data_IF_475004801820
#
_entry.id   IF_475004801820
#
_cell.length_a   1.000
_cell.length_b   1.000
_cell.length_c   1.000
_cell.angle_alpha   90.00
_cell.angle_beta   90.00
_cell.angle_gamma   90.00
#
_symmetry.space_group_name_H-M   'P 1'
#
loop_
_entity.id
_entity.type
_entity.pdbx_description
1 polymer ?
#
# COMPACT_ATOMS: atom_id res chain seq x y z
N UNK A 1 23.27 -3.74 0.32
CA UNK A 1 22.53 -2.70 -0.10
C UNK A 1 21.60 -2.06 1.41
N UNK A 2 21.58 -1.14 1.39
CA UNK A 2 21.21 -0.27 3.09
C UNK A 2 19.38 -0.29 2.76
N UNK A 3 19.13 -0.84 3.95
CA UNK A 3 17.64 -0.63 3.70
C UNK A 3 16.87 0.65 4.24
N UNK A 4 16.18 0.90 3.04
CA UNK A 4 15.64 2.97 3.14
C UNK A 4 14.03 2.17 3.38
N UNK A 5 13.95 2.95 4.34
CA UNK A 5 12.62 2.86 5.13
C UNK A 5 11.97 4.77 5.37
N UNK A 6 10.52 4.51 5.30
CA UNK A 6 9.96 5.57 4.91
C UNK A 6 8.49 5.48 5.62
N UNK A 7 8.62 6.67 7.23
CA UNK A 7 7.42 5.92 8.34
C UNK A 7 7.50 4.68 8.63
N UNK A 8 8.80 3.96 9.20
CA UNK A 8 8.95 2.62 9.32
C UNK A 8 8.44 1.73 8.27
N UNK A 9 8.13 2.14 6.66
CA UNK A 9 7.76 1.28 6.14
C UNK A 9 8.64 1.00 4.88
N UNK A 10 9.49 -0.18 4.42
CA UNK A 10 10.39 -0.10 3.74
C UNK A 10 9.82 0.48 1.76
N UNK A 11 11.14 0.63 1.12
CA UNK A 11 10.75 1.32 0.15
C UNK A 11 11.40 1.07 -0.79
N UNK A 12 10.79 -0.05 -1.22
CA UNK A 12 11.44 -1.31 -2.36
C UNK A 12 11.49 -0.59 -3.74
N UNK A 13 10.92 0.86 -3.72
CA UNK A 13 11.64 1.28 -5.63
C UNK A 13 11.88 2.53 -4.97
N UNK A 14 12.56 3.39 -5.93
CA UNK A 14 12.70 4.72 -5.87
C UNK A 14 11.26 5.55 -6.46
N UNK A 15 10.74 5.08 -7.01
CA UNK A 15 8.71 5.21 -7.49
C UNK A 15 8.33 5.17 -6.07
N UNK A 16 8.43 4.87 -4.87
CA UNK A 16 7.43 4.78 -4.29
C UNK A 16 7.79 5.96 -3.09
N UNK A 17 8.62 6.95 -3.65
CA UNK A 17 9.13 8.01 -2.70
C UNK A 17 7.61 8.71 -3.31
N UNK A 18 7.14 8.71 -4.41
CA UNK A 18 6.70 9.82 -5.33
C UNK A 18 4.75 9.30 -4.06
N UNK A 19 4.09 8.06 -4.41
CA UNK A 19 3.47 7.88 -2.84
C UNK A 19 2.55 6.73 -4.01
N UNK A 20 0.87 6.94 -3.84
CA UNK A 20 0.59 5.81 -4.60
C UNK A 20 -0.87 6.29 -5.05
N UNK A 21 -0.99 7.90 -5.75
CA UNK A 21 -2.36 8.57 -5.83
C UNK A 21 -2.09 7.99 -7.41
N UNK A 22 -3.27 8.41 -8.07
CA UNK A 22 -2.99 8.39 -9.95
C UNK A 22 -2.31 9.08 -10.75
N UNK A 23 -1.71 9.97 -9.87
CA UNK A 23 -0.44 11.07 -10.83
C UNK A 23 0.98 10.58 -10.14
N UNK A 24 0.82 9.70 -9.34
CA UNK A 24 2.36 9.07 -8.72
C UNK A 24 2.12 8.04 -9.50
N UNK A 25 1.29 6.97 -9.63
CA UNK A 25 1.48 5.89 -11.03
C UNK A 25 1.64 6.38 -12.89
N UNK A 26 1.16 7.57 -12.98
CA UNK A 26 0.90 7.79 -14.05
C UNK A 26 2.82 8.10 -14.46
N UNK A 27 3.05 9.41 -13.43
CA UNK A 27 4.68 10.07 -13.22
C UNK A 27 5.43 8.69 -13.40
N UNK A 28 5.44 7.61 -12.04
CA UNK A 28 6.20 6.69 -12.54
C UNK A 28 6.21 5.76 -13.68
N UNK A 29 5.45 5.58 -14.27
CA UNK A 29 5.03 4.69 -15.81
C UNK A 29 5.48 5.99 -17.27
N UNK A 30 5.70 7.27 -16.77
CA UNK A 30 6.05 7.99 -17.66
C UNK A 30 7.54 8.47 -17.48
N UNK A 31 7.98 8.26 -16.50
CA UNK A 31 9.69 8.51 -16.41
C UNK A 31 10.19 7.39 -16.99
N UNK A 32 9.29 5.97 -16.34
CA UNK A 32 10.10 4.93 -17.19
C UNK A 32 10.12 5.22 -18.75
N UNK A 33 8.97 5.23 -19.48
CA UNK A 33 8.64 5.01 -20.75
C UNK A 33 9.43 6.31 -21.33
N UNK A 34 10.16 6.91 -20.87
CA UNK A 34 11.29 8.43 -21.84
C UNK A 34 12.20 7.31 -21.28
N UNK A 35 12.34 6.25 -20.34
CA UNK A 35 13.99 5.67 -20.54
C UNK A 35 14.07 4.45 -21.02
N UNK A 36 12.93 3.87 -21.47
CA UNK A 36 12.77 2.32 -21.90
C UNK A 36 12.22 2.49 -23.11
N UNK A 37 12.84 2.64 -24.18
CA UNK A 37 11.80 2.38 -25.62
C UNK A 37 11.12 1.03 -25.77
N UNK A 38 12.05 0.20 -25.28
CA UNK A 38 11.43 -1.27 -25.21
C UNK A 38 9.86 -1.19 -24.43
N UNK A 39 9.59 -0.94 -23.55
CA UNK A 39 8.26 -0.68 -23.02
C UNK A 39 7.26 0.67 -23.70
N UNK A 40 8.46 1.07 -24.02
CA UNK A 40 7.28 2.39 -25.00
C UNK A 40 6.81 1.62 -26.16
N UNK A 41 7.66 1.55 -27.07
CA UNK A 41 6.81 0.32 -28.25
C UNK A 41 5.89 -0.81 -27.88
N UNK A 42 6.22 -1.16 -26.93
CA UNK A 42 5.45 -2.43 -26.53
C UNK A 42 3.62 -1.86 -25.52
N UNK A 43 3.73 -0.73 -25.08
CA UNK A 43 2.87 -0.03 -24.50
C UNK A 43 2.11 0.53 -25.51
N UNK A 44 2.60 1.08 -26.80
CA UNK A 44 1.98 1.63 -27.53
C UNK A 44 1.37 0.57 -28.90
N UNK A 45 2.28 -0.34 -28.95
CA UNK A 45 1.82 -1.55 -29.78
C UNK A 45 0.73 -1.91 -28.95
N UNK A 46 0.22 -1.64 -27.81
CA UNK A 46 -0.63 -2.98 -27.03
C UNK A 46 -1.93 -2.23 -27.20
N UNK A 47 -1.90 -0.31 -27.41
CA UNK A 47 -2.97 0.42 -26.90
C UNK A 47 -3.44 1.15 -28.60
N UNK A 48 -2.30 0.76 -29.23
CA UNK A 48 -2.85 1.16 -30.90
C UNK A 48 -3.96 0.16 -31.59
N UNK A 49 -5.06 1.26 -32.22
CA UNK A 49 -6.23 0.24 -32.73
C UNK A 49 -6.11 -0.30 -33.76
N UNK A 50 -5.17 -0.31 -34.22
CA UNK A 50 -4.52 -0.83 -35.74
C UNK A 50 -3.24 -1.46 -35.64
N UNK A 51 -3.19 -2.98 -36.33
CA UNK A 51 -2.03 -3.47 -36.62
C UNK A 51 -0.64 -3.13 -36.07
N UNK A 52 -0.49 -1.94 -37.11
CA UNK A 52 0.72 -1.09 -36.73
C UNK A 52 1.15 0.00 -36.82
N UNK A 53 1.29 -0.17 -35.44
CA UNK A 53 1.32 0.87 -34.54
C UNK A 53 3.03 1.99 -35.02
N UNK A 54 2.39 3.17 -34.80
CA UNK A 54 3.23 4.20 -35.27
C UNK A 54 4.98 3.86 -34.33
N UNK A 55 5.81 4.52 -35.04
CA UNK A 55 7.06 4.20 -34.62
C UNK A 55 7.28 5.19 -33.69
N UNK A 56 8.32 4.94 -32.18
CA UNK A 56 8.29 5.89 -31.24
C UNK A 56 9.76 6.45 -30.82
N UNK A 57 10.52 5.86 -31.68
CA UNK A 57 12.04 6.94 -31.37
C UNK A 57 12.00 8.01 -30.90
N UNK A 58 11.50 8.60 -31.87
CA UNK A 58 11.17 10.26 -31.43
C UNK A 58 9.83 10.74 -30.59
N UNK A 59 9.72 9.74 -29.41
CA UNK A 59 8.21 10.54 -28.84
C UNK A 59 8.69 11.45 -27.68
N UNK A 60 7.80 11.94 -27.65
CA UNK A 60 8.33 13.10 -26.38
C UNK A 60 7.25 12.94 -25.46
N UNK A 61 7.69 12.90 -24.03
CA UNK A 61 6.50 12.35 -22.81
C UNK A 61 6.49 13.52 -21.97
N UNK A 62 5.35 14.07 -21.63
CA UNK A 62 4.37 15.18 -20.57
C UNK A 62 3.79 14.54 -19.75
N UNK A 63 3.96 14.68 -18.53
CA UNK A 63 3.30 14.37 -17.42
C UNK A 63 2.17 15.92 -17.10
N UNK A 64 0.96 15.83 -16.54
CA UNK A 64 0.23 16.80 -16.18
C UNK A 64 0.12 18.04 -16.75
N UNK A 65 0.46 17.71 -18.36
CA UNK A 65 -0.40 19.15 -18.60
C UNK A 65 -1.66 19.73 -18.62
N UNK A 66 -1.52 20.72 -18.58
CA UNK A 66 -2.78 21.37 -18.46
C UNK A 66 -3.07 22.37 -19.50
N UNK A 67 -4.19 23.11 -19.65
CA UNK A 67 -5.24 24.12 -20.41
C UNK A 67 -6.17 24.36 -19.94
N UNK A 68 -6.99 25.15 -20.51
CA UNK A 68 -8.49 25.04 -20.37
C UNK A 68 -9.32 24.15 -20.04
N UNK A 69 -9.14 23.30 -20.97
CA UNK A 69 -10.21 21.91 -21.19
C UNK A 69 -10.01 21.19 -20.28
N UNK A 70 -8.89 20.83 -19.60
CA UNK A 70 -8.40 20.06 -18.24
C UNK A 70 -7.02 19.88 -17.87
N UNK A 71 -6.66 18.99 -17.10
CA UNK A 71 -5.07 18.69 -16.88
C UNK A 71 -4.67 16.94 -16.83
N UNK A 72 -4.50 16.71 -18.11
CA UNK A 72 -4.19 14.96 -18.77
C UNK A 72 -3.07 14.76 -17.60
N UNK A 73 -2.99 13.22 -17.54
CA UNK A 73 -2.27 12.62 -16.42
C UNK A 73 -0.85 12.16 -17.36
N UNK A 74 -0.65 11.95 -18.08
CA UNK A 74 0.64 11.58 -19.27
C UNK A 74 0.16 11.64 -20.68
N UNK A 75 0.64 12.05 -21.63
CA UNK A 75 0.69 12.44 -22.63
C UNK A 75 1.89 11.79 -22.76
N UNK A 76 1.54 11.10 -24.32
CA UNK A 76 3.02 10.54 -25.62
C UNK A 76 2.53 11.41 -26.48
N UNK A 77 3.40 12.47 -26.90
CA UNK A 77 3.54 12.79 -28.65
C UNK A 77 4.42 12.21 -29.32
N UNK A 78 3.94 11.95 -30.27
CA UNK A 78 4.41 10.96 -31.72
C UNK A 78 4.42 11.78 -32.71
N UNK A 79 5.32 11.95 -33.71
CA UNK A 79 5.62 13.02 -34.40
C UNK A 79 4.48 13.45 -35.79
N UNK A 80 3.51 12.31 -35.50
CA UNK A 80 2.27 12.77 -36.13
C UNK A 80 0.95 12.66 -35.64
N UNK A 81 0.99 11.83 -34.21
CA UNK A 81 0.02 11.70 -33.30
C UNK A 81 -0.29 11.83 -31.80
N UNK A 82 -1.03 11.85 -31.33
CA UNK A 82 -1.33 12.10 -29.51
C UNK A 82 -1.78 10.66 -29.15
N UNK A 83 -0.61 9.87 -27.85
CA UNK A 83 -1.60 9.04 -26.86
C UNK A 83 -1.88 10.05 -25.38
N UNK A 84 -3.15 10.03 -24.96
CA UNK A 84 -3.33 10.69 -23.85
C UNK A 84 -3.88 9.21 -22.79
N UNK A 85 -3.30 9.63 -21.44
CA UNK A 85 -3.27 8.46 -20.73
C UNK A 85 -4.33 8.82 -19.83
N UNK A 86 -5.19 8.78 -19.43
CA UNK A 86 -6.17 9.11 -18.15
C UNK A 86 -6.22 7.93 -16.85
N UNK A 87 -5.81 8.31 -15.77
CA UNK A 87 -5.66 6.77 -14.69
C UNK A 87 -7.15 7.31 -14.10
N UNK A 88 -6.95 6.14 -13.50
CA UNK A 88 -8.19 6.02 -12.25
C UNK A 88 -7.63 5.15 -11.34
N UNK A 89 -8.31 5.27 -9.80
CA UNK A 89 -7.92 4.38 -8.83
C UNK A 89 -8.38 3.71 -8.46
N UNK A 90 -8.10 1.95 -8.15
CA UNK A 90 -8.58 0.84 -8.16
C UNK A 90 -9.39 0.53 -9.43
N UNK A 91 -10.49 -0.04 -9.23
CA UNK A 91 -11.55 -0.48 -10.58
C UNK A 91 -12.37 0.45 -11.42
N UNK A 92 -12.12 1.82 -10.59
CA UNK A 92 -13.06 2.93 -11.42
C UNK A 92 -12.30 3.10 -12.74
N UNK A 93 -12.90 3.43 -13.68
CA UNK A 93 -12.94 4.08 -15.06
C UNK A 93 -13.17 5.72 -15.29
N UNK A 94 -12.59 5.97 -16.48
CA UNK A 94 -12.90 7.61 -15.94
C UNK A 94 -14.70 7.78 -16.99
N UNK A 95 -15.27 9.16 -16.94
CA UNK A 95 -16.33 9.08 -17.52
C UNK A 95 -16.19 9.19 -18.92
N UNK A 96 -17.40 9.15 -19.50
CA UNK A 96 -16.96 9.58 -21.40
C UNK A 96 -16.80 10.41 -21.35
N UNK A 97 -17.53 11.88 -19.97
CA UNK A 97 -17.49 13.28 -20.20
C UNK A 97 -16.15 13.51 -19.56
N UNK A 98 -14.97 12.86 -19.25
CA UNK A 98 -13.43 12.90 -18.53
C UNK A 98 -13.12 13.18 -19.93
N UNK A 99 -13.33 12.05 -20.42
CA UNK A 99 -12.30 12.08 -21.83
C UNK A 99 -12.29 12.91 -22.89
N UNK A 100 -13.44 13.25 -23.30
CA UNK A 100 -14.42 14.15 -24.36
C UNK A 100 -13.75 15.54 -23.68
N UNK A 101 -13.53 16.13 -23.18
CA UNK A 101 -12.45 16.97 -22.86
C UNK A 101 -11.14 16.99 -23.77
N UNK A 102 -10.91 15.56 -23.93
CA UNK A 102 -8.93 15.58 -24.66
C UNK A 102 -9.10 15.15 -25.73
N UNK A 103 -10.34 15.10 -26.24
CA UNK A 103 -10.68 14.07 -28.62
C UNK A 103 -9.96 15.22 -29.04
N UNK A 104 -10.70 17.00 -28.90
CA UNK A 104 -9.74 17.52 -29.43
C UNK A 104 -9.09 18.10 -29.94
N UNK A 105 -8.09 17.83 -28.46
CA UNK A 105 -6.33 17.77 -28.42
C UNK A 105 -5.60 16.67 -29.59
N UNK A 106 -6.09 14.99 -29.70
CA UNK A 106 -5.51 14.34 -30.34
C UNK A 106 -6.41 14.43 -31.91
N UNK A 107 -7.89 15.01 -31.93
CA UNK A 107 -7.98 15.48 -33.17
C UNK A 107 -7.30 16.62 -34.37
N UNK A 108 -6.42 17.06 -33.78
CA UNK A 108 -5.65 18.56 -33.89
C UNK A 108 -4.26 17.76 -34.63
N UNK A 109 -4.17 16.21 -34.55
CA UNK A 109 -2.88 15.69 -35.09
C UNK A 109 -3.08 15.44 -36.60
N UNK A 110 -1.92 15.10 -36.76
CA UNK A 110 -2.58 14.82 -38.73
C UNK A 110 -3.06 12.96 -38.72
N UNK A 111 -2.49 12.19 -37.66
CA UNK A 111 -3.11 10.56 -37.81
C UNK A 111 -4.12 10.75 -36.71
N UNK A 112 -4.48 11.21 -36.17
CA UNK A 112 -5.19 11.10 -34.46
C UNK A 112 -4.39 10.59 -33.75
N UNK A 113 -4.58 9.43 -32.87
CA UNK A 113 -4.29 9.29 -31.64
C UNK A 113 -5.34 7.99 -30.87
N UNK A 114 -4.91 8.07 -30.30
CA UNK A 114 -6.11 7.01 -28.98
C UNK A 114 -6.07 7.88 -27.86
N UNK A 115 -7.01 7.52 -26.78
CA UNK A 115 -7.41 7.76 -25.46
C UNK A 115 -7.04 6.49 -24.95
N UNK A 116 -6.30 6.51 -24.23
CA UNK A 116 -5.88 5.28 -22.87
C UNK A 116 -6.58 5.22 -21.51
N UNK A 117 -7.07 4.20 -20.72
CA UNK A 117 -7.66 4.63 -19.61
C UNK A 117 -6.95 3.92 -18.90
N UNK A 118 -6.39 4.01 -17.73
CA UNK A 118 -5.49 3.42 -16.41
C UNK A 118 -5.99 2.75 -15.64
N UNK A 119 -6.61 1.98 -15.02
CA UNK A 119 -6.70 1.57 -13.79
C UNK A 119 -6.40 0.09 -13.49
N UNK A 120 -7.00 -0.49 -12.09
CA UNK A 120 -7.27 -1.64 -11.94
C UNK A 120 -8.31 -2.54 -12.42
N UNK A 121 -9.02 -1.90 -13.54
CA UNK A 121 -10.27 -2.65 -13.94
C UNK A 121 -9.73 -3.76 -14.95
N UNK A 122 -10.29 -5.01 -15.28
CA UNK A 122 -9.93 -5.49 -16.31
C UNK A 122 -10.98 -5.03 -17.19
N UNK A 123 -10.39 -5.48 -19.04
CA UNK A 123 -11.29 -4.70 -20.02
C UNK A 123 -13.01 -4.82 -19.75
N UNK A 124 -13.33 -6.10 -19.26
CA UNK A 124 -14.87 -6.85 -19.56
C UNK A 124 -14.87 -5.29 -18.53
N UNK A 125 -14.70 -5.52 -16.97
CA UNK A 125 -15.15 -4.82 -16.30
C UNK A 125 -15.33 -2.95 -16.75
N UNK A 126 -14.13 -2.41 -17.33
CA UNK A 126 -14.61 -1.61 -18.38
C UNK A 126 -15.49 -1.08 -18.86
N UNK A 127 -15.48 -2.18 -19.84
CA UNK A 127 -16.70 -2.15 -20.85
C UNK A 127 -18.23 -2.61 -20.10
N UNK A 128 -18.30 -3.51 -19.07
CA UNK A 128 -19.32 -3.58 -18.31
C UNK A 128 -19.56 -2.42 -17.44
N UNK A 129 -18.95 -1.21 -17.27
CA UNK A 129 -18.84 -0.21 -16.72
C UNK A 129 -19.27 1.21 -17.43
N UNK A 130 -19.59 1.11 -18.99
CA UNK A 130 -20.21 1.98 -19.60
C UNK A 130 -18.44 2.54 -20.47
N UNK A 131 -17.25 2.34 -20.31
CA UNK A 131 -16.31 2.73 -21.23
C UNK A 131 -16.92 2.82 -22.42
N UNK A 132 -17.05 3.55 -23.27
CA UNK A 132 -17.00 3.81 -24.60
C UNK A 132 -15.93 3.21 -25.43
N UNK A 133 -15.99 2.63 -26.64
CA UNK A 133 -15.31 2.17 -27.43
C UNK A 133 -14.40 3.54 -28.19
N UNK A 134 -15.01 4.87 -28.18
CA UNK A 134 -14.43 5.99 -29.13
C UNK A 134 -15.48 7.21 -28.60
N UNK A 135 -14.63 7.85 -28.66
CA UNK A 135 -15.49 9.82 -28.56
C UNK A 135 -14.87 10.38 -29.11
N UNK A 136 -15.81 11.01 -29.86
CA UNK A 136 -15.90 12.06 -30.87
C UNK A 136 -14.81 11.17 -31.89
N UNK A 137 -15.05 10.09 -32.25
CA UNK A 137 -14.25 8.95 -33.45
C UNK A 137 -12.90 9.22 -32.74
N UNK A 138 -12.42 9.50 -31.86
CA UNK A 138 -11.55 8.86 -31.61
C UNK A 138 -11.31 7.73 -30.66
N UNK A 139 -10.58 6.97 -30.54
CA UNK A 139 -10.26 5.54 -30.42
C UNK A 139 -10.48 5.74 -28.68
N UNK A 140 -10.87 4.37 -27.71
CA UNK A 140 -10.94 4.17 -26.32
C UNK A 140 -10.10 3.07 -25.99
N UNK A 141 -9.21 3.08 -26.01
CA UNK A 141 -8.99 1.80 -25.29
C UNK A 141 -8.09 1.61 -23.80
N UNK A 142 -8.99 0.67 -23.36
CA UNK A 142 -8.74 0.25 -21.46
C UNK A 142 -7.45 -0.47 -21.43
N UNK A 143 -6.17 0.13 -20.86
CA UNK A 143 -4.93 -0.24 -20.39
C UNK A 143 -4.94 -0.88 -18.41
N UNK A 144 -5.49 -2.00 -18.28
CA UNK A 144 -5.26 -2.85 -17.11
C UNK A 144 -3.82 -2.84 -16.46
N UNK A 145 -3.57 -2.11 -15.31
CA UNK A 145 -2.33 -2.05 -14.79
C UNK A 145 -1.56 -3.32 -14.70
N UNK A 146 -2.65 -4.65 -14.68
CA UNK A 146 -1.93 -6.13 -14.88
C UNK A 146 -1.19 -6.08 -16.26
N UNK A 147 -2.00 -5.67 -17.23
CA UNK A 147 -1.06 -5.85 -18.41
C UNK A 147 -0.28 -4.97 -18.98
N UNK A 148 -0.02 -3.72 -17.89
CA UNK A 148 1.23 -3.08 -18.37
C UNK A 148 2.50 -3.89 -17.05
N UNK A 149 1.94 -4.29 -16.25
CA UNK A 149 2.71 -5.36 -15.68
C UNK A 149 3.44 -6.57 -17.03
N UNK A 150 2.39 -6.97 -17.17
CA UNK A 150 2.86 -7.55 -17.96
C UNK A 150 4.23 -7.29 -19.10
N UNK A 151 3.92 -6.42 -19.99
CA UNK A 151 4.49 -5.39 -20.68
C UNK A 151 6.42 -5.21 -20.19
N UNK A 152 5.88 -4.95 -18.74
CA UNK A 152 7.35 -4.23 -18.41
C UNK A 152 8.08 -5.92 -17.50
N UNK A 153 7.39 -6.50 -17.67
CA UNK A 153 7.97 -8.03 -16.99
C UNK A 153 8.39 -8.73 -18.20
N UNK A 154 7.83 -8.68 -19.83
CA UNK A 154 8.50 -8.78 -20.60
C UNK A 154 9.65 -7.95 -21.37
N UNK A 155 9.50 -6.70 -21.18
CA UNK A 155 11.02 -5.66 -21.52
C UNK A 155 11.73 -6.35 -20.92
N UNK A 156 11.67 -6.45 -19.24
CA UNK A 156 12.75 -6.94 -18.29
C UNK A 156 13.33 -8.04 -18.29
N UNK A 157 12.95 -9.12 -19.55
CA UNK A 157 13.76 -10.06 -20.00
C UNK A 157 14.85 -9.76 -20.99
N UNK A 158 14.50 -9.01 -21.84
CA UNK A 158 15.33 -8.67 -23.12
C UNK A 158 16.31 -7.26 -22.81
N UNK A 159 15.74 -6.61 -22.27
CA UNK A 159 17.02 -5.34 -21.72
C UNK A 159 17.65 -5.80 -20.78
N UNK A 160 19.34 -4.69 -21.10
CA UNK A 160 20.13 -4.55 -20.01
C UNK A 160 20.39 -3.16 -19.82
N UNK A 161 21.03 -3.26 -18.96
CA UNK A 161 21.74 -1.91 -18.18
C UNK A 161 21.09 -1.15 -17.63
N UNK A 162 20.68 0.30 -17.64
CA UNK A 162 20.12 1.16 -17.42
C UNK A 162 19.01 1.01 -17.13
N UNK A 163 18.34 0.63 -18.65
CA UNK A 163 16.91 0.44 -19.34
C UNK A 163 16.61 -0.64 -18.15
N UNK A 164 17.15 -1.49 -17.66
CA UNK A 164 16.69 -2.79 -16.98
C UNK A 164 16.57 -2.52 -15.75
N UNK A 165 17.15 -1.41 -15.20
CA UNK A 165 17.08 -0.95 -13.77
C UNK A 165 15.85 -0.12 -13.23
N UNK A 166 15.49 0.56 -14.48
CA UNK A 166 13.84 1.41 -14.33
C UNK A 166 13.09 0.47 -14.84
N UNK A 167 12.79 -0.74 -15.11
CA UNK A 167 11.89 -1.41 -15.14
C UNK A 167 11.97 -2.38 -13.74
N UNK A 168 12.88 -2.72 -13.22
CA UNK A 168 12.85 -3.32 -12.06
C UNK A 168 12.17 -2.47 -11.23
N UNK A 169 12.56 -1.22 -10.90
CA UNK A 169 12.04 -0.12 -10.04
C UNK A 169 10.45 0.19 -10.62
N UNK A 170 10.25 0.05 -11.70
CA UNK A 170 8.97 0.20 -11.68
C UNK A 170 8.01 -1.03 -11.95
N UNK A 171 8.62 -2.07 -12.13
CA UNK A 171 8.18 -3.58 -11.64
C UNK A 171 8.01 -3.36 -10.02
N UNK A 172 8.65 -3.28 -9.15
CA UNK A 172 8.69 -3.21 -7.62
C UNK A 172 7.29 -2.50 -7.16
N UNK A 173 7.84 -1.15 -7.36
CA UNK A 173 6.63 -0.33 -7.25
C UNK A 173 5.76 -0.17 -7.41
N UNK A 174 4.81 -1.29 -9.15
CA UNK A 174 3.53 -1.48 -9.39
C UNK A 174 3.21 -2.53 -8.76
N UNK A 175 3.75 -3.38 -8.37
CA UNK A 175 3.34 -4.74 -7.49
C UNK A 175 2.59 -4.59 -5.75
N UNK A 176 3.60 -3.28 -5.37
CA UNK A 176 3.24 -2.91 -3.98
C UNK A 176 1.77 -2.19 -4.21
N UNK A 177 1.77 -1.36 -5.21
CA UNK A 177 0.44 -0.62 -5.39
C UNK A 177 -0.75 -1.67 -5.98
N UNK A 178 -0.45 -2.22 -6.49
CA UNK A 178 -1.98 -3.24 -7.53
C UNK A 178 -2.34 -3.69 -6.96
N UNK A 179 -1.22 -5.05 -6.31
CA UNK A 179 -1.38 -6.11 -5.43
C UNK A 179 -1.83 -5.55 -4.06
N UNK A 180 -3.08 -5.89 -3.78
CA UNK A 180 -3.46 -5.66 -2.13
C UNK A 180 -3.76 -4.63 -1.42
N UNK A 181 -4.40 -4.42 0.01
CA UNK A 181 -4.62 -3.30 1.18
C UNK A 181 -2.97 -4.34 1.41
N UNK A 182 -2.41 -3.11 1.91
CA UNK A 182 -1.09 -3.71 2.15
C UNK A 182 -1.27 -4.95 3.94
N UNK A 183 -0.70 -5.92 3.92
CA UNK A 183 -0.54 -7.03 4.72
C UNK A 183 -0.19 -6.76 5.93
N UNK A 184 0.78 -5.34 6.02
CA UNK A 184 1.02 -4.68 7.18
C UNK A 184 -0.18 -4.07 8.02
N UNK A 185 -1.37 -3.92 7.39
CA UNK A 185 -2.59 -3.19 7.93
C UNK A 185 -3.51 -4.57 8.34
N UNK A 186 -2.65 -5.35 8.57
CA UNK A 186 -3.74 -7.24 9.08
C UNK A 186 -2.61 -7.20 10.01
N UNK A 187 -1.32 -6.32 10.35
CA UNK A 187 -0.27 -6.95 11.68
C UNK A 187 -0.83 -6.69 12.57
N UNK A 188 -0.57 -7.81 13.71
CA UNK A 188 -0.60 -7.77 15.01
C UNK A 188 -0.16 -8.04 16.20
N UNK A 189 -0.02 -6.78 16.87
CA UNK A 189 1.15 -6.27 17.72
C UNK A 189 0.63 -7.56 18.79
N UNK A 190 1.86 -8.67 19.46
CA UNK A 190 1.25 -9.15 20.27
C UNK A 190 2.20 -9.18 21.53
N UNK A 191 1.60 -8.81 22.99
CA UNK A 191 2.44 -8.51 23.88
C UNK A 191 2.18 -9.88 24.98
N UNK A 192 2.98 -9.78 25.86
CA UNK A 192 2.47 -10.66 26.91
C UNK A 192 2.30 -9.95 28.24
N UNK A 193 1.25 -10.15 29.06
CA UNK A 193 0.68 -9.49 30.13
C UNK A 193 0.93 -10.33 31.00
N UNK A 194 1.33 -9.83 32.16
CA UNK A 194 1.53 -10.47 33.45
C UNK A 194 0.85 -9.65 34.96
N UNK A 195 0.60 -10.30 36.04
CA UNK A 195 0.15 -9.74 37.26
C UNK A 195 0.91 -8.28 38.07
N UNK A 196 2.12 -7.58 37.33
CA UNK A 196 2.67 -6.86 37.51
C UNK A 196 1.56 -5.63 37.88
N UNK A 197 1.90 -4.66 38.30
CA UNK A 197 1.19 -3.27 38.76
C UNK A 197 2.44 -2.24 38.57
N UNK A 198 1.35 -1.22 37.28
CA UNK A 198 2.58 0.04 36.72
C UNK A 198 3.26 0.23 37.75
N UNK A 199 4.64 0.91 37.88
CA UNK A 199 5.20 1.44 38.63
C UNK A 199 5.56 0.71 40.53
N UNK A 200 5.27 -0.63 40.14
CA UNK A 200 5.21 -1.44 41.50
C UNK A 200 3.94 -1.19 42.74
N UNK A 201 3.02 -0.30 41.69
CA UNK A 201 1.88 0.18 42.90
C UNK A 201 0.58 0.35 42.08
N UNK A 202 -0.66 1.14 42.58
CA UNK A 202 -1.79 1.16 41.70
C UNK A 202 -2.72 0.29 41.92
N UNK A 203 -3.68 0.39 41.52
CA UNK A 203 -4.99 -0.11 42.06
C UNK A 203 -5.41 -1.54 40.80
N UNK A 204 -4.50 -1.70 39.66
CA UNK A 204 -4.78 -2.20 38.70
C UNK A 204 -3.54 -3.14 38.24
N UNK A 205 -3.29 -4.15 37.44
CA UNK A 205 -2.01 -5.37 37.25
C UNK A 205 -2.53 -4.72 35.48
N UNK A 206 -1.36 -5.04 34.87
CA UNK A 206 -0.95 -5.06 33.61
C UNK A 206 -2.08 -5.45 32.90
N UNK A 207 -2.15 -6.92 33.02
CA UNK A 207 -4.03 -7.95 32.76
C UNK A 207 -5.03 -7.30 33.07
N UNK A 208 -5.11 -6.52 33.87
CA UNK A 208 -7.02 -6.27 34.25
C UNK A 208 -7.22 -4.91 33.80
N UNK A 209 -5.85 -3.77 33.18
CA UNK A 209 -6.45 -2.76 32.49
C UNK A 209 -6.72 -3.14 30.92
N UNK A 210 -6.18 -4.07 30.04
CA UNK A 210 -6.61 -4.74 29.14
C UNK A 210 -7.99 -5.75 29.41
N UNK A 211 -8.28 -6.57 30.42
CA UNK A 211 -9.34 -6.90 30.69
C UNK A 211 -10.56 -6.50 30.90
N UNK A 212 -10.29 -5.18 31.38
CA UNK A 212 -11.64 -4.70 32.52
C UNK A 212 -11.46 -3.55 31.92
N UNK A 213 -10.64 -2.65 31.70
CA UNK A 213 -10.18 -0.96 31.21
C UNK A 213 -10.82 -1.08 29.93
N UNK A 214 -10.12 -1.99 28.97
CA UNK A 214 -9.82 -1.86 27.45
C UNK A 214 -9.51 -1.05 26.94
N UNK A 215 -8.11 -0.91 27.81
CA UNK A 215 -7.00 -0.45 27.62
C UNK A 215 -4.94 -0.93 26.96
N UNK A 216 -4.65 -0.32 26.67
CA UNK A 216 -3.04 -0.83 26.95
C UNK A 216 -2.02 0.48 26.64
N UNK A 217 -0.94 0.23 27.61
CA UNK A 217 -0.24 1.02 27.37
C UNK A 217 1.32 0.85 27.59
N UNK A 218 2.46 1.62 26.74
CA UNK A 218 4.17 1.21 26.84
C UNK A 218 4.65 2.49 26.92
N UNK A 219 5.57 2.85 27.40
CA UNK A 219 6.75 3.98 26.81
C UNK A 219 6.80 4.17 25.52
N UNK A 220 6.61 5.64 25.25
CA UNK A 220 6.73 5.96 24.16
C UNK A 220 8.18 6.46 24.11
N UNK A 221 8.53 6.24 22.82
CA UNK A 221 10.00 7.01 22.49
C UNK A 221 11.24 6.40 23.69
N UNK A 222 11.14 5.57 24.44
CA UNK A 222 12.58 4.48 25.40
C UNK A 222 11.82 3.31 25.92
N UNK A 223 12.76 2.58 25.72
CA UNK A 223 12.54 1.26 25.93
C UNK A 223 12.78 0.30 24.53
N UNK A 224 13.05 -0.73 24.77
CA UNK A 224 13.73 -1.44 23.07
C UNK A 224 12.74 -2.06 22.77
N UNK A 225 12.14 -1.81 21.45
CA UNK A 225 11.56 -2.58 20.65
C UNK A 225 10.04 -2.33 20.69
N UNK A 226 9.42 -0.89 21.53
CA UNK A 226 7.91 -0.79 21.34
C UNK A 226 8.06 -0.21 20.06
N UNK A 227 6.34 -0.05 19.65
CA UNK A 227 6.03 0.14 18.16
C UNK A 227 6.13 2.24 18.15
N UNK A 228 6.43 2.67 17.56
CA UNK A 228 6.03 3.98 17.53
C UNK A 228 4.62 4.67 16.82
N UNK A 229 4.58 4.04 15.76
CA UNK A 229 2.99 4.19 14.99
C UNK A 229 2.31 3.00 15.54
N UNK A 230 0.89 3.43 15.98
CA UNK A 230 0.22 2.69 16.70
C UNK A 230 -0.22 1.57 15.99
N UNK A 231 -0.15 0.34 16.02
CA UNK A 231 -0.89 -0.72 15.77
C UNK A 231 -2.35 -0.73 15.26
N UNK A 232 -3.19 -1.46 14.11
CA UNK A 232 -3.86 -1.40 13.63
C UNK A 232 -5.16 -2.46 15.01
N UNK A 233 -4.37 -3.59 15.16
CA UNK A 233 -4.74 -4.65 16.31
C UNK A 233 -3.37 -5.21 17.58
N UNK A 234 -3.87 -5.42 18.71
CA UNK A 234 -2.99 -5.48 19.21
C UNK A 234 -3.85 -7.04 19.61
N UNK A 235 -2.96 -8.10 20.09
CA UNK A 235 -3.30 -9.45 20.93
C UNK A 235 -1.85 -9.76 22.45
N UNK A 236 -2.47 -10.37 22.96
CA UNK A 236 -2.24 -10.14 24.38
C UNK A 236 -2.41 -12.07 25.02
N UNK A 237 -1.14 -12.06 25.08
CA UNK A 237 -0.71 -13.32 25.77
C UNK A 237 -0.43 -13.13 27.44
N UNK A 238 -0.83 -14.18 27.86
CA UNK A 238 -0.49 -14.85 29.23
C UNK A 238 -0.58 -16.37 29.44
N UNK A 239 0.02 -16.87 30.54
CA UNK A 239 0.02 -18.35 30.87
C UNK A 239 0.03 -19.22 29.45
N UNK A 240 1.04 -18.98 28.72
CA UNK A 240 1.56 -19.74 27.86
C UNK A 240 0.16 -20.07 26.50
N UNK A 241 -0.73 -19.21 26.53
CA UNK A 241 -1.77 -18.46 25.58
C UNK A 241 -2.12 -17.35 24.80
N UNK A 242 -2.19 -16.81 23.72
CA UNK A 242 -2.58 -15.92 22.99
C UNK A 242 -4.68 -15.80 23.78
N UNK A 243 -5.11 -15.05 24.36
CA UNK A 243 -6.62 -14.74 24.99
C UNK A 243 -7.25 -14.00 24.37
N UNK A 244 -6.68 -12.73 24.15
CA UNK A 244 -7.39 -11.59 23.56
C UNK A 244 -6.78 -10.58 22.40
N UNK A 245 -7.69 -10.19 22.08
CA UNK A 245 -7.07 -9.72 20.40
C UNK A 245 -8.31 -8.81 20.16
N UNK A 246 -7.96 -7.56 19.82
CA UNK A 246 -8.87 -6.26 19.72
C UNK A 246 -8.27 -5.86 18.72
N UNK A 247 -9.02 -4.63 18.00
CA UNK A 247 -8.58 -3.88 17.25
C UNK A 247 -8.53 -2.46 17.80
N UNK A 248 -7.47 -1.69 17.72
CA UNK A 248 -6.97 -0.38 17.91
C UNK A 248 -7.80 0.63 17.84
N UNK A 249 -8.77 0.79 18.71
CA UNK A 249 -10.00 2.03 18.17
C UNK A 249 -9.61 3.23 18.59
N UNK A 250 -8.67 4.36 19.14
CA UNK A 250 -7.96 5.29 19.39
C UNK A 250 -6.13 5.06 20.01
N UNK A 251 -5.68 5.80 19.60
CA UNK A 251 -4.54 5.74 19.88
C UNK A 251 -3.78 7.55 20.33
N UNK A 252 -3.41 7.39 21.25
CA UNK A 252 -2.69 8.81 22.04
C UNK A 252 -1.19 9.23 22.21
N UNK A 253 -0.31 9.56 22.81
CA UNK A 253 0.82 9.54 22.91
C UNK A 253 0.27 10.94 24.79
N UNK A 254 0.48 10.44 26.03
CA UNK A 254 0.35 11.15 26.87
C UNK A 254 2.15 11.34 27.49
N UNK A 255 1.69 12.46 27.55
CA UNK A 255 3.09 13.18 28.90
C UNK A 255 3.80 12.13 29.85
N UNK A 256 2.84 11.80 30.63
CA UNK A 256 2.83 10.23 31.34
C UNK A 256 1.58 9.49 32.44
N UNK A 257 1.96 8.81 32.63
CA UNK A 257 0.71 7.62 33.08
C UNK A 257 0.05 8.00 33.94
N UNK A 258 0.53 8.77 35.23
CA UNK A 258 -0.01 9.44 35.79
C UNK A 258 -1.05 10.81 35.51
N UNK A 259 -0.66 11.19 34.33
CA UNK A 259 -2.31 12.04 33.58
C UNK A 259 -3.22 11.20 33.53
N UNK A 260 -3.29 10.04 33.57
CA UNK A 260 -4.65 9.57 32.63
C UNK A 260 -5.30 8.47 34.46
N UNK A 261 -3.58 7.90 34.72
CA UNK A 261 -4.08 7.09 36.19
C UNK A 261 -2.89 7.72 37.41
N UNK A 262 -3.81 8.13 37.68
CA UNK A 262 -3.30 9.12 39.00
C UNK A 262 -2.93 8.23 40.56
N UNK A 263 -3.59 7.01 40.73
CA UNK A 263 -3.40 5.95 41.26
C UNK A 263 -2.06 5.43 41.03
N UNK A 264 -1.19 5.79 39.91
CA UNK A 264 -0.24 4.83 39.33
C UNK A 264 1.02 5.54 40.51
N UNK A 265 2.28 4.82 40.68
CA UNK A 265 3.33 5.17 41.23
C UNK A 265 4.02 6.33 40.74
N UNK A 266 4.60 7.31 40.82
CA UNK A 266 5.99 8.03 40.33
C UNK A 266 7.01 7.03 39.99
N UNK A 267 7.86 7.15 39.00
CA UNK A 267 8.59 6.00 39.24
C UNK A 267 9.67 6.49 37.89
N UNK A 268 11.05 6.43 37.40
CA UNK A 268 11.32 6.57 36.11
C UNK A 268 10.82 6.24 34.96
N UNK A 269 9.75 5.06 34.81
CA UNK A 269 8.92 4.25 33.85
C UNK A 269 7.95 5.80 33.79
N UNK A 270 6.85 5.37 34.98
CA UNK A 270 5.93 5.84 34.62
C UNK A 270 5.64 7.25 34.41
N UNK A 271 6.77 8.19 35.03
CA UNK A 271 7.23 9.91 34.83
C UNK A 271 7.07 9.66 32.88
N UNK A 272 7.14 9.18 32.67
CA UNK A 272 7.82 9.63 31.05
C UNK A 272 6.55 9.22 29.77
N UNK A 273 7.06 10.21 28.63
CA UNK A 273 6.18 9.75 27.82
C UNK A 273 5.43 8.26 27.63
N UNK A 274 4.14 8.28 27.46
CA UNK A 274 2.94 6.51 27.14
C UNK A 274 2.82 6.86 26.21
N UNK A 275 2.19 5.53 24.77
CA UNK A 275 1.55 5.70 24.09
C UNK A 275 0.66 4.80 24.62
N UNK A 276 -0.68 5.16 24.68
CA UNK A 276 -2.05 4.85 24.77
C UNK A 276 -3.22 4.49 24.35
N UNK A 277 -3.45 3.35 24.37
CA UNK A 277 -4.67 2.29 23.09
C UNK A 277 -5.94 2.39 24.34
N UNK A 278 -6.58 2.64 23.55
CA UNK A 278 -8.46 2.22 23.49
C UNK A 278 -8.16 0.76 22.61
N UNK A 279 -8.91 -0.03 23.36
CA UNK A 279 -9.22 -1.56 22.81
C UNK A 279 -10.41 -1.13 22.51
N UNK A 280 -10.86 -1.59 21.21
CA UNK A 280 -12.42 -2.09 20.37
C UNK A 280 -12.85 -3.41 21.70
N UNK A 281 -13.71 -3.85 20.92
CA UNK A 281 -14.43 -5.11 21.33
C UNK A 281 -13.55 -6.54 20.97
N UNK A 282 -13.42 -6.96 21.93
CA UNK A 282 -12.60 -8.63 21.40
C UNK A 282 -13.11 -9.19 20.08
N UNK A 283 -12.60 -9.43 19.30
CA UNK A 283 -12.54 -10.04 18.17
C UNK A 283 -12.11 -11.52 18.06
N UNK A 284 -12.46 -12.08 17.32
CA UNK A 284 -12.40 -14.03 17.23
C UNK A 284 -10.92 -14.37 16.80
N UNK A 285 -10.27 -15.21 17.86
CA UNK A 285 -11.00 -16.68 18.01
C UNK A 285 -10.99 -16.52 19.53
N UNK A 286 -12.10 -16.56 20.02
CA UNK A 286 -12.96 -16.52 21.62
C UNK A 286 -12.12 -17.46 22.34
N UNK A 287 -11.72 -18.77 22.21
CA UNK A 287 -10.81 -19.91 22.78
C UNK A 287 -9.96 -19.42 22.26
N UNK A 288 -8.10 -19.74 23.59
CA UNK A 288 -7.59 -19.09 23.80
C UNK A 288 -6.38 -19.96 23.08
N UNK A 289 -5.50 -19.10 22.13
CA UNK A 289 -4.53 -19.87 21.34
C UNK A 289 -3.46 -20.63 22.13
N UNK A 290 -3.25 -21.60 22.01
CA UNK A 290 -1.52 -22.06 22.65
C UNK A 290 -0.44 -21.33 21.73
N UNK A 291 0.60 -20.98 22.64
CA UNK A 291 1.89 -20.41 22.23
C UNK A 291 2.33 -21.59 21.43
N UNK A 292 2.25 -22.54 21.63
CA UNK A 292 3.66 -23.55 21.12
C UNK A 292 4.77 -23.46 20.85
N UNK A 293 5.43 -22.52 21.61
CA UNK A 293 7.11 -22.45 22.17
C UNK A 293 7.24 -21.79 23.13
N UNK A 294 8.17 -21.31 23.59
CA UNK A 294 8.42 -20.37 24.85
C UNK A 294 8.77 -19.26 24.18
N UNK A 295 8.41 -17.89 24.02
CA UNK A 295 8.76 -17.13 23.43
C UNK A 295 8.88 -15.62 24.99
N UNK A 296 9.34 -16.15 25.94
CA UNK A 296 9.50 -15.55 27.23
C UNK A 296 9.15 -14.57 27.35
N UNK A 297 9.38 -12.98 27.14
CA UNK A 297 8.62 -11.84 27.51
C UNK A 297 8.96 -11.26 25.67
N UNK A 298 9.25 -11.79 25.03
CA UNK A 298 9.36 -11.32 23.75
C UNK A 298 7.74 -10.79 23.23
N UNK A 299 8.13 -9.64 22.52
CA UNK A 299 6.77 -8.89 21.76
C UNK A 299 6.75 -9.18 20.06
N UNK A 300 5.75 -10.08 19.64
CA UNK A 300 5.68 -10.38 18.25
C UNK A 300 4.75 -9.57 17.20
N UNK A 301 5.07 -9.59 15.88
CA UNK A 301 4.13 -9.41 15.16
C UNK A 301 3.76 -10.40 14.38
N UNK A 302 2.59 -10.68 14.15
CA UNK A 302 1.63 -11.96 13.41
C UNK A 302 0.77 -11.20 12.96
N UNK A 303 0.48 -11.72 11.37
CA UNK A 303 -0.47 -11.08 10.91
C UNK A 303 -2.08 -12.17 11.39
N UNK A 304 -2.88 -10.96 11.35
CA UNK A 304 -4.24 -11.11 12.07
C UNK A 304 -4.67 -12.37 11.68
N UNK A 305 -5.00 -12.65 9.95
CA UNK A 305 -5.59 -13.73 9.69
C UNK A 305 -4.63 -15.55 10.12
N UNK A 306 -3.82 -14.93 9.93
CA UNK A 306 -3.33 -16.47 10.62
C UNK A 306 -3.24 -16.75 12.10
N UNK A 307 -3.02 -15.64 12.54
CA UNK A 307 -3.26 -15.63 14.67
C UNK A 307 -4.61 -15.86 14.60
N UNK A 308 -5.54 -16.58 13.75
CA UNK A 308 -7.12 -16.51 13.98
C UNK A 308 -7.44 -17.39 13.47
N UNK A 309 -6.65 -18.71 12.63
CA UNK A 309 -6.87 -19.60 12.26
C UNK A 309 -6.14 -20.67 12.24
N UNK A 310 -4.10 -20.13 12.53
CA UNK A 310 -3.55 -20.95 12.81
C UNK A 310 -3.52 -22.56 14.78
N UNK A 311 -3.16 -23.71 14.56
CA UNK A 311 -3.14 -24.37 15.76
C UNK A 311 -2.72 -23.42 17.00
N UNK A 312 -1.62 -23.08 16.55
CA UNK A 312 -0.84 -22.13 17.63
C UNK A 312 -0.47 -20.85 17.04
N UNK A 313 0.08 -19.94 18.74
CA UNK A 313 0.90 -18.67 17.56
C UNK A 313 2.60 -18.80 17.33
N UNK A 314 3.26 -20.25 17.57
CA UNK A 314 4.13 -20.75 17.03
C UNK A 314 3.77 -20.80 15.22
N UNK A 315 3.13 -21.44 14.80
CA UNK A 315 2.44 -21.62 13.37
C UNK A 315 1.90 -20.46 12.66
N UNK A 316 1.48 -19.47 13.07
CA UNK A 316 0.26 -18.36 13.23
C UNK A 316 1.84 -17.13 12.59
N UNK A 317 3.18 -17.16 13.69
CA UNK A 317 4.30 -16.58 13.29
C UNK A 317 5.25 -16.96 11.76
N UNK A 318 5.14 -18.51 11.82
CA UNK A 318 5.72 -19.04 10.59
C UNK A 318 4.98 -18.98 9.35
N UNK A 319 3.52 -18.79 9.10
CA UNK A 319 2.56 -18.92 8.23
C UNK A 319 2.82 -16.88 7.99
N UNK A 320 2.84 -16.32 8.52
CA UNK A 320 3.13 -15.13 8.27
C UNK A 320 4.38 -14.91 7.82
N UNK A 321 5.71 -15.36 8.58
CA UNK A 321 6.45 -15.31 7.59
C UNK A 321 6.86 -15.72 5.87
N UNK A 322 5.99 -17.01 6.26
CA UNK A 322 6.14 -17.37 4.34
C UNK A 322 5.36 -16.39 3.65
N UNK A 323 4.42 -15.62 4.17
CA UNK A 323 3.47 -15.00 3.57
C UNK A 323 4.11 -13.08 3.29
N UNK A 324 5.17 -12.87 4.09
CA UNK A 324 5.60 -11.64 3.51
C UNK A 324 7.27 -11.79 3.57
N UNK A 325 7.72 -12.80 3.31
CA UNK A 325 9.10 -13.02 3.20
C UNK A 325 8.88 -13.59 1.68
#
# INVERSE_FOLDING_TARGET
MTELTRHSTAVPSVYALLGTLENDLTAALGYTLARSPALRASIVHRVWPTTTAPATDDATLALEERDAEGRTDLEMRLPRALVIFEAKRGWIVPTADQLAKYAGRIAAHPQGGVLVTLSQASRDLATASGLPASIDGIPVVHLPWTDALDDITTARRTCRGTERVWLDELHAYLNGVIRMRNPENCKTYCVVLNQARPGGGGARTFLEYVTDEHCYFHPYGAGNGWPTDPPNFMAFRWDGHVHRIHRITHAEVIPSLLHRFPDVPADAVTTTPHAMYTLGPRIPPFDPIPTGKNYRAARLWVLLDQLQTAPTLADAIEGTRQLLG
#
